data_IF_677745835161
#
_entry.id   IF_677745835161
#
_cell.length_a   1.000
_cell.length_b   1.000
_cell.length_c   1.000
_cell.angle_alpha   90.00
_cell.angle_beta   90.00
_cell.angle_gamma   90.00
#
_symmetry.space_group_name_H-M   'P 1'
#
loop_
_entity.id
_entity.type
_entity.pdbx_description
1 polymer ?
#
# COMPACT_ATOMS: atom_id res chain seq x y z
N UNK A 1 5.19 -2.73 23.82
CA UNK A 1 3.46 -2.88 23.53
C UNK A 1 3.77 -3.90 22.53
N UNK A 2 2.78 -5.13 23.13
CA UNK A 2 3.26 -6.83 22.20
C UNK A 2 2.89 -6.18 20.40
N UNK A 3 1.84 -5.39 20.03
CA UNK A 3 1.59 -4.90 18.99
C UNK A 3 2.90 -4.49 18.11
N UNK A 4 4.00 -3.90 18.27
CA UNK A 4 5.03 -3.80 17.39
C UNK A 4 6.12 -4.87 17.07
N UNK A 5 5.46 -6.35 17.34
CA UNK A 5 6.39 -7.14 16.55
C UNK A 5 5.37 -7.66 15.77
N UNK A 6 4.50 -8.05 15.88
CA UNK A 6 3.44 -8.65 14.34
C UNK A 6 2.94 -7.78 13.49
N UNK A 7 3.13 -8.28 12.43
CA UNK A 7 2.79 -7.76 11.15
C UNK A 7 0.87 -8.37 10.80
N UNK A 8 0.10 -7.31 10.66
CA UNK A 8 -1.12 -7.47 10.11
C UNK A 8 -1.31 -7.11 8.83
N UNK A 9 -1.33 -8.49 8.05
CA UNK A 9 -1.89 -8.98 7.19
C UNK A 9 -3.54 -8.34 6.78
N UNK A 10 -3.38 -7.28 5.76
CA UNK A 10 -4.38 -6.88 5.18
C UNK A 10 -4.79 -6.96 3.72
N UNK A 11 -6.06 -7.08 3.36
CA UNK A 11 -6.30 -8.03 2.55
C UNK A 11 -7.88 -7.84 1.92
N UNK A 12 -8.12 -6.53 1.36
CA UNK A 12 -8.69 -5.15 1.39
C UNK A 12 -9.90 -5.88 0.56
N UNK A 13 -9.63 -6.43 -0.63
CA UNK A 13 -11.11 -7.34 -1.27
C UNK A 13 -11.40 -8.08 -0.92
N UNK A 14 -10.69 -9.50 0.23
CA UNK A 14 -11.34 -10.47 0.17
C UNK A 14 -12.26 -9.47 1.65
N UNK A 15 -12.15 -8.52 2.48
CA UNK A 15 -12.47 -7.96 3.90
C UNK A 15 -13.75 -7.16 3.26
N UNK A 16 -14.03 -6.52 1.80
CA UNK A 16 -14.63 -5.84 1.76
C UNK A 16 -16.45 -6.52 1.13
N UNK A 17 -17.55 -5.97 2.03
CA UNK A 17 -18.71 -6.72 1.37
C UNK A 17 -19.56 -8.01 3.15
N UNK A 18 -18.49 -8.36 3.01
CA UNK A 18 -18.18 -9.46 3.81
C UNK A 18 -18.13 -9.20 5.49
N UNK A 19 -17.21 -8.42 5.65
CA UNK A 19 -16.30 -7.98 6.86
C UNK A 19 -16.05 -6.57 7.15
N UNK A 20 -15.77 -6.12 6.17
CA UNK A 20 -16.29 -4.44 6.66
C UNK A 20 -17.26 -3.84 4.97
N UNK A 21 -17.85 -2.94 5.34
CA UNK A 21 -18.88 -2.19 4.89
C UNK A 21 -17.90 -1.88 2.82
N UNK A 22 -17.21 -1.13 3.24
CA UNK A 22 -16.60 -0.75 2.18
C UNK A 22 -14.43 -0.01 2.73
N UNK A 23 -13.85 0.14 1.16
CA UNK A 23 -12.02 0.53 1.50
C UNK A 23 -12.75 1.89 2.87
N UNK A 24 -13.59 2.68 2.91
CA UNK A 24 -13.27 4.07 3.64
C UNK A 24 -13.46 3.54 5.32
N UNK A 25 -14.64 2.77 5.56
CA UNK A 25 -14.68 2.21 6.81
C UNK A 25 -13.77 1.30 7.57
N UNK A 26 -12.67 0.61 6.30
CA UNK A 26 -11.65 -0.50 6.73
C UNK A 26 -10.55 0.24 8.27
N UNK A 27 -10.38 -0.34 9.25
CA UNK A 27 -9.84 0.14 9.88
C UNK A 27 -7.99 0.57 9.68
N UNK A 28 -7.80 0.31 9.15
CA UNK A 28 -6.27 -0.08 8.35
C UNK A 28 -5.21 1.26 8.92
N UNK A 29 -6.41 2.35 8.35
CA UNK A 29 -5.52 3.53 9.06
C UNK A 29 -5.17 3.57 10.58
N UNK A 30 -6.27 3.26 11.01
CA UNK A 30 -6.07 3.76 12.55
C UNK A 30 -5.04 3.10 13.06
N UNK A 31 -4.75 1.25 12.39
CA UNK A 31 -3.72 0.86 13.18
C UNK A 31 -2.28 0.88 12.44
N UNK A 32 -2.23 2.16 11.46
CA UNK A 32 -0.97 2.23 10.35
C UNK A 32 -0.39 3.71 11.98
N UNK A 33 -1.55 4.41 11.81
CA UNK A 33 -1.14 5.41 12.74
C UNK A 33 -0.55 5.07 14.01
N UNK A 34 -0.58 4.10 14.36
CA UNK A 34 -0.49 3.43 15.86
C UNK A 34 0.41 2.95 15.58
N UNK A 35 1.42 2.89 14.70
CA UNK A 35 2.63 2.39 14.30
C UNK A 35 2.66 0.53 14.48
N UNK A 36 1.68 0.02 13.67
CA UNK A 36 1.37 -1.45 13.61
C UNK A 36 1.80 -1.66 12.12
N UNK A 37 2.47 -2.47 12.16
CA UNK A 37 3.18 -3.13 10.73
C UNK A 37 1.73 -3.79 10.16
N UNK A 38 1.88 -3.36 8.61
CA UNK A 38 1.15 -4.12 8.23
C UNK A 38 1.46 -4.24 6.94
N UNK A 39 1.04 -5.43 5.95
CA UNK A 39 1.49 -5.95 5.18
C UNK A 39 0.23 -5.76 3.98
N UNK A 40 0.37 -6.02 2.69
CA UNK A 40 -0.47 -6.12 1.45
C UNK A 40 -0.66 -7.36 0.98
N UNK A 41 -1.79 -7.46 1.15
CA UNK A 41 -2.04 -9.49 0.62
C UNK A 41 -3.24 -9.36 0.07
N UNK A 42 -3.66 -10.18 -0.57
CA UNK A 42 -4.93 -10.74 -1.41
C UNK A 42 -5.64 -11.31 -0.65
N UNK A 43 -5.24 -12.87 0.04
CA UNK A 43 -5.87 -13.62 0.83
C UNK A 43 -6.49 -14.41 -0.16
N UNK A 44 -7.57 -14.42 -1.46
CA UNK A 44 -7.71 -15.64 -2.37
C UNK A 44 -7.83 -14.72 -3.50
N UNK A 45 -6.76 -15.00 -4.62
CA UNK A 45 -6.90 -14.57 -5.73
C UNK A 45 -8.35 -14.99 -6.74
N UNK A 46 -8.65 -15.92 -6.41
CA UNK A 46 -9.95 -16.55 -7.41
C UNK A 46 -11.09 -16.35 -6.66
N UNK A 47 -11.27 -15.82 -5.40
CA UNK A 47 -12.68 -16.28 -5.05
C UNK A 47 -12.82 -14.53 -3.92
N UNK A 48 -11.93 -13.68 -3.93
CA UNK A 48 -11.92 -12.51 -3.65
C UNK A 48 -12.15 -11.42 -4.44
N UNK A 49 -13.40 -10.88 -4.39
CA UNK A 49 -13.46 -9.33 -5.24
C UNK A 49 -14.95 -9.98 -6.26
N UNK A 50 -14.82 -9.25 -7.66
CA UNK A 50 -15.72 -9.62 -8.27
C UNK A 50 -15.57 -9.00 -10.06
N UNK A 51 -16.15 -9.35 -11.46
CA UNK A 51 -15.62 -9.08 -12.75
C UNK A 51 -14.82 -7.89 -12.70
N UNK A 52 -15.17 -6.83 -11.82
CA UNK A 52 -14.60 -5.73 -12.37
C UNK A 52 -13.70 -4.57 -11.00
N UNK A 53 -13.50 -5.74 -9.70
CA UNK A 53 -11.94 -5.85 -8.96
C UNK A 53 -11.86 -6.85 -8.39
N UNK A 54 -10.74 -7.64 -8.99
CA UNK A 54 -10.24 -8.90 -9.16
C UNK A 54 -9.15 -8.57 -7.76
N UNK A 55 -9.26 -9.88 -6.78
CA UNK A 55 -8.21 -9.23 -6.09
C UNK A 55 -6.70 -10.13 -6.57
N UNK A 56 -6.11 -9.25 -7.02
CA UNK A 56 -4.41 -9.67 -7.57
C UNK A 56 -3.33 -8.40 -6.53
N UNK A 57 -2.64 -8.68 -6.35
CA UNK A 57 -1.01 -7.79 -6.05
C UNK A 57 -1.27 -5.95 -6.29
N UNK A 58 -1.58 -6.34 -7.63
CA UNK A 58 -1.63 -4.69 -8.44
C UNK A 58 -2.97 -3.98 -7.67
N UNK A 59 -3.98 -4.98 -7.75
CA UNK A 59 -5.26 -3.94 -7.58
C UNK A 59 -5.43 -3.85 -6.19
N UNK A 60 -4.62 -4.77 -4.81
CA UNK A 60 -4.82 -4.15 -3.63
C UNK A 60 -3.84 -3.37 -3.48
N UNK A 61 -3.12 -2.40 -4.46
CA UNK A 61 -2.30 -1.79 -3.94
C UNK A 61 -2.92 -0.56 -4.78
N UNK A 62 -3.56 -0.42 -5.79
CA UNK A 62 -4.13 0.70 -6.46
C UNK A 62 -5.58 0.91 -5.63
N UNK A 63 -5.98 0.02 -4.91
CA UNK A 63 -7.77 0.08 -4.21
C UNK A 63 -7.16 0.81 -3.15
N UNK A 64 -5.81 0.21 -2.43
CA UNK A 64 -5.26 1.14 -1.25
C UNK A 64 -5.13 2.97 -1.38
N UNK A 65 -4.42 3.15 -2.79
CA UNK A 65 -3.70 4.37 -2.56
C UNK A 65 -5.39 5.07 -3.25
N UNK A 66 -6.37 4.42 -4.01
CA UNK A 66 -7.45 5.29 -4.34
C UNK A 66 -8.74 5.19 -3.00
N UNK A 67 -8.63 4.17 -2.62
CA UNK A 67 -9.90 4.77 -1.90
C UNK A 67 -9.43 5.98 -0.77
N UNK A 68 -8.07 6.09 -0.41
CA UNK A 68 -7.61 6.86 0.27
C UNK A 68 -7.00 8.31 0.03
N UNK A 69 -6.99 8.71 -1.54
CA UNK A 69 -6.96 9.91 -1.69
C UNK A 69 -8.64 10.25 -1.66
N UNK A 70 -9.84 9.63 -1.23
CA UNK A 70 -11.17 10.13 -0.94
C UNK A 70 -11.00 10.58 0.69
N UNK A 71 -10.11 10.24 1.43
CA UNK A 71 -9.43 10.30 2.90
C UNK A 71 -8.87 12.01 2.85
N UNK A 72 -9.13 13.00 2.68
CA UNK A 72 -8.62 14.46 2.51
C UNK A 72 -7.83 14.71 1.79
N UNK A 73 -7.94 14.94 0.35
CA UNK A 73 -7.43 15.48 -0.87
C UNK A 73 -7.24 16.92 -0.42
N UNK A 74 -6.89 17.93 0.92
CA UNK A 74 -7.17 19.08 1.41
C UNK A 74 -5.47 19.86 0.93
N UNK A 75 -4.64 19.23 0.68
CA UNK A 75 -3.28 19.41 0.76
C UNK A 75 -2.74 19.51 -0.89
N UNK A 76 -3.29 19.45 -2.29
CA UNK A 76 -2.71 19.69 -3.04
C UNK A 76 -1.68 18.80 -4.01
N UNK A 77 -1.95 17.24 -3.62
CA UNK A 77 -0.85 16.24 -4.19
C UNK A 77 -0.12 15.67 -3.17
N UNK A 78 0.38 16.88 -1.97
CA UNK A 78 0.84 16.11 -0.85
C UNK A 78 1.15 14.89 -0.22
N UNK A 79 -0.47 14.16 -0.13
CA UNK A 79 -1.12 12.98 -0.22
C UNK A 79 -0.82 11.76 -0.72
N UNK A 80 0.02 12.36 -1.93
CA UNK A 80 0.52 10.84 -3.22
C UNK A 80 1.63 10.40 -2.33
N UNK A 81 2.59 11.19 -2.29
CA UNK A 81 4.04 11.06 -2.06
C UNK A 81 3.64 10.08 -0.57
N UNK A 82 3.10 10.73 0.13
CA UNK A 82 2.66 10.08 1.43
C UNK A 82 1.99 8.76 1.93
N UNK A 83 1.20 8.34 0.75
CA UNK A 83 0.37 6.91 0.39
C UNK A 83 1.64 6.07 -0.44
N UNK A 84 2.36 6.79 -1.16
CA UNK A 84 3.55 5.40 -1.75
C UNK A 84 4.84 4.96 -0.72
N UNK A 85 4.78 6.24 0.00
CA UNK A 85 5.44 6.00 1.38
C UNK A 85 4.88 4.75 1.90
N UNK A 86 3.55 4.59 2.19
CA UNK A 86 2.99 3.92 3.51
C UNK A 86 3.17 2.00 2.15
N UNK A 87 2.42 2.47 1.27
CA UNK A 87 2.62 1.01 0.46
C UNK A 87 3.86 0.80 0.51
N UNK A 88 5.03 1.70 0.30
CA UNK A 88 6.36 0.98 0.21
C UNK A 88 6.43 0.85 1.44
N UNK A 89 6.27 1.03 2.80
CA UNK A 89 6.59 0.63 4.13
C UNK A 89 5.95 -1.14 4.26
N UNK A 90 4.07 -1.30 3.94
CA UNK A 90 3.62 -2.79 3.49
C UNK A 90 4.02 -3.44 2.52
N UNK A 91 4.89 -3.22 2.42
CA UNK A 91 5.67 -4.20 0.74
C UNK A 91 7.02 -4.81 1.65
N UNK A 92 7.45 -3.60 2.08
CA UNK A 92 9.41 -4.07 3.51
C UNK A 92 8.68 -4.70 4.19
N UNK A 93 7.68 -4.21 4.82
CA UNK A 93 6.70 -5.16 6.16
C UNK A 93 6.39 -6.99 5.47
N UNK A 94 6.11 -6.79 4.47
CA UNK A 94 5.67 -8.08 4.32
C UNK A 94 7.43 -9.32 4.08
N UNK A 95 8.37 -8.41 3.75
CA UNK A 95 9.85 -9.48 3.37
C UNK A 95 10.31 -9.30 4.84
N UNK A 96 10.26 -7.83 5.44
CA UNK A 96 10.54 -8.85 6.51
C UNK A 96 9.74 -9.62 7.75
N UNK A 97 8.56 -10.10 7.22
CA UNK A 97 7.64 -10.75 8.61
C UNK A 97 7.82 -11.79 7.51
N UNK A 98 8.28 -12.16 6.60
CA UNK A 98 8.16 -13.64 5.70
C UNK A 98 8.52 -14.28 6.88
N UNK A 99 8.45 -15.58 6.65
CA UNK A 99 8.84 -17.25 7.48
C UNK A 99 10.15 -17.75 6.47
N UNK A 100 10.95 -16.87 5.34
CA UNK A 100 11.98 -17.28 4.85
C UNK A 100 13.14 -16.87 5.69
N UNK A 101 14.21 -17.44 6.30
CA UNK A 101 15.61 -17.47 6.72
C UNK A 101 16.52 -16.65 6.53
N UNK A 102 16.17 -17.04 4.69
CA UNK A 102 17.56 -16.22 3.77
C UNK A 102 17.29 -15.02 3.47
N UNK A 103 16.45 -14.27 3.49
CA UNK A 103 15.96 -13.00 3.61
C UNK A 103 16.78 -12.38 5.13
N UNK A 104 18.15 -11.55 4.69
CA UNK A 104 18.56 -10.60 5.58
C UNK A 104 18.29 -9.31 4.91
N UNK A 105 19.40 -8.46 5.77
CA UNK A 105 18.88 -7.15 5.26
C UNK A 105 19.14 -6.58 4.47
N UNK A 106 20.51 -7.24 3.72
CA UNK A 106 21.15 -6.78 2.11
C UNK A 106 19.96 -7.50 1.06
N UNK A 107 18.89 -7.91 1.20
CA UNK A 107 18.64 -8.76 0.25
C UNK A 107 16.98 -7.48 1.03
N UNK A 108 16.90 -7.17 2.27
CA UNK A 108 15.57 -6.18 2.23
C UNK A 108 16.02 -4.56 1.69
N UNK A 109 17.27 -4.32 2.01
CA UNK A 109 17.92 -3.00 1.27
C UNK A 109 17.98 -2.80 -0.34
N UNK A 110 18.13 -3.98 -1.15
CA UNK A 110 18.48 -4.16 -1.98
C UNK A 110 16.73 -3.79 -2.95
N UNK A 111 15.99 -4.64 -2.47
CA UNK A 111 14.25 -4.53 -2.70
C UNK A 111 13.81 -2.88 -2.28
N UNK A 112 14.23 -2.56 -1.39
CA UNK A 112 14.39 -1.35 -0.84
C UNK A 112 14.10 0.34 -1.87
N UNK A 113 16.06 -0.07 -2.20
CA UNK A 113 16.20 0.91 -3.65
C UNK A 113 15.33 0.29 -4.65
N UNK A 114 15.20 -0.67 -4.76
CA UNK A 114 14.17 -0.79 -6.29
C UNK A 114 13.01 -0.27 -6.48
N UNK A 115 12.16 -0.48 -5.32
CA UNK A 115 10.87 0.41 -4.91
C UNK A 115 11.20 1.98 -5.23
N UNK A 116 12.50 2.54 -4.50
CA UNK A 116 12.99 4.05 -4.34
C UNK A 116 12.90 3.96 -5.87
N UNK A 117 13.84 3.57 -6.82
CA UNK A 117 13.92 3.89 -7.98
C UNK A 117 12.47 4.36 -9.35
N UNK A 118 11.59 3.00 -9.19
CA UNK A 118 9.81 2.70 -9.18
C UNK A 118 9.80 4.49 -9.11
N UNK A 119 9.48 4.69 -7.49
CA UNK A 119 8.75 6.10 -7.56
C UNK A 119 9.46 7.12 -7.62
N UNK A 120 10.72 7.42 -7.37
CA UNK A 120 11.28 8.12 -8.07
C UNK A 120 10.86 8.65 -10.00
N UNK A 121 11.14 7.48 -10.48
CA UNK A 121 10.77 7.54 -11.96
C UNK A 121 9.03 8.34 -12.09
N UNK A 122 8.62 7.77 -11.69
CA UNK A 122 6.96 8.05 -11.56
C UNK A 122 6.66 9.14 -10.72
N UNK A 123 7.36 9.70 -9.67
CA UNK A 123 7.17 11.02 -9.28
C UNK A 123 7.99 12.27 -9.66
N UNK A 124 9.24 12.28 -10.62
CA UNK A 124 9.71 12.72 -11.28
C UNK A 124 8.76 13.11 -12.55
N UNK A 125 8.15 12.06 -13.56
CA UNK A 125 7.40 11.97 -14.54
C UNK A 125 6.11 13.20 -14.51
N UNK A 126 5.34 13.20 -13.19
CA UNK A 126 4.46 13.84 -12.92
C UNK A 126 4.80 15.19 -12.50
N UNK A 127 6.09 15.43 -12.03
CA UNK A 127 6.36 17.28 -12.12
C UNK A 127 6.53 17.75 -13.16
N UNK A 128 6.96 17.27 -14.40
CA UNK A 128 7.66 17.29 -15.81
C UNK A 128 6.11 17.70 -16.61
N UNK A 129 4.99 17.01 -16.25
CA UNK A 129 3.82 17.40 -17.32
C UNK A 129 3.19 18.64 -16.19
N UNK A 130 3.70 18.87 -15.15
CA UNK A 130 2.68 19.76 -14.79
C UNK A 130 3.07 21.80 -15.42
N UNK A 131 4.52 21.48 -16.21
CA UNK A 131 5.04 22.56 -16.30
C UNK A 131 5.02 22.71 -17.98
N UNK A 132 4.02 21.49 -18.55
CA UNK A 132 3.67 21.79 -19.97
C UNK A 132 2.59 22.46 -20.67
N UNK A 133 1.73 23.00 -19.33
CA UNK A 133 0.80 23.69 -19.32
C UNK A 133 0.62 25.31 -19.02
N UNK A 134 1.39 26.02 -20.26
CA UNK A 134 0.94 27.18 -20.36
C UNK A 134 0.53 27.27 -22.00
N UNK A 135 -0.68 27.90 -21.70
CA UNK A 135 -1.55 28.13 -22.99
C UNK A 135 -0.79 29.56 -22.60
#
# INVERSE_FOLDING_TARGET
TIGKHVAIEYCLTSNIGGKVKDAQSHPIYKLINHDFQVTLNTDNLLLSGNEHLEANPTNEILQFITSVSKIRDTDGGKNKSKMWSIVKSMLINGIKHSFDKNIDNDFVQEIEQEIDQVLSTELNVIHDDKTKCKL
#
